data_IF_519626047392
#
_entry.id   IF_519626047392
#
_cell.length_a   1.000
_cell.length_b   1.000
_cell.length_c   1.000
_cell.angle_alpha   90.00
_cell.angle_beta   90.00
_cell.angle_gamma   90.00
#
_symmetry.space_group_name_H-M   'P 1'
#
loop_
_entity.id
_entity.type
_entity.pdbx_description
1 polymer ?
#
# COMPACT_ATOMS: atom_id res chain seq x y z
N UNK A 1 13.95 -18.24 -20.44
CA UNK A 1 13.74 -16.60 -20.33
C UNK A 1 12.02 -17.09 -20.29
N UNK A 2 11.76 -18.29 -21.57
CA UNK A 2 10.28 -18.35 -22.15
C UNK A 2 9.52 -18.99 -20.63
N UNK A 3 9.97 -20.05 -20.17
CA UNK A 3 9.06 -20.59 -18.87
C UNK A 3 8.57 -19.72 -17.99
N UNK A 4 9.02 -18.32 -18.09
CA UNK A 4 8.55 -17.23 -16.55
C UNK A 4 7.39 -16.29 -17.58
N UNK A 5 7.94 -16.77 -18.87
CA UNK A 5 6.10 -15.99 -19.13
C UNK A 5 5.34 -16.83 -19.50
N UNK A 6 5.63 -17.66 -19.64
CA UNK A 6 4.36 -19.11 -19.69
C UNK A 6 3.63 -19.43 -18.31
N UNK A 7 4.54 -19.33 -17.25
CA UNK A 7 3.35 -18.91 -16.31
C UNK A 7 2.80 -17.62 -15.92
N UNK A 8 3.15 -16.56 -16.37
CA UNK A 8 2.17 -15.00 -16.41
C UNK A 8 1.49 -14.92 -17.73
N UNK A 9 0.93 -15.49 -17.98
CA UNK A 9 0.13 -15.63 -19.44
C UNK A 9 -1.28 -15.15 -18.38
N UNK A 10 -1.50 -14.96 -17.71
CA UNK A 10 -3.11 -13.93 -17.05
C UNK A 10 -3.18 -12.81 -17.90
N UNK A 11 -4.10 -12.00 -18.19
CA UNK A 11 -4.43 -10.83 -19.03
C UNK A 11 -4.36 -9.70 -18.53
N UNK A 12 -3.08 -9.67 -17.42
CA UNK A 12 -3.07 -9.15 -16.61
C UNK A 12 -1.73 -8.05 -17.05
N UNK A 13 -1.08 -8.06 -18.14
CA UNK A 13 -0.10 -7.40 -19.27
C UNK A 13 -0.97 -6.42 -19.19
N UNK A 14 -0.78 -4.82 -18.34
CA UNK A 14 -1.12 -3.31 -18.91
C UNK A 14 0.19 -3.14 -19.75
N UNK A 15 -0.19 -2.33 -20.61
CA UNK A 15 0.83 -1.50 -21.25
C UNK A 15 0.95 -0.37 -20.54
N UNK A 16 2.22 0.00 -20.57
CA UNK A 16 2.64 1.70 -19.90
C UNK A 16 3.02 1.43 -18.21
N UNK A 17 4.54 1.18 -18.37
CA UNK A 17 5.52 1.74 -19.27
C UNK A 17 5.86 0.64 -19.91
N UNK A 18 6.49 0.80 -21.00
CA UNK A 18 6.80 0.34 -22.34
C UNK A 18 6.05 -1.40 -22.67
N UNK A 19 5.01 -1.27 -21.65
CA UNK A 19 4.25 -2.60 -22.53
C UNK A 19 4.45 -3.99 -22.40
N UNK A 20 5.28 -3.95 -21.15
CA UNK A 20 5.99 -5.07 -20.52
C UNK A 20 5.71 -5.66 -18.99
N UNK A 21 4.96 -5.14 -18.58
CA UNK A 21 4.74 -5.00 -17.18
C UNK A 21 5.17 -6.59 -16.13
N UNK A 22 5.62 -7.12 -15.62
CA UNK A 22 5.36 -7.81 -14.68
C UNK A 22 4.62 -7.31 -13.45
N UNK A 23 2.79 -8.06 -13.48
CA UNK A 23 1.87 -7.84 -12.56
C UNK A 23 2.50 -8.97 -11.60
N UNK A 24 3.37 -8.83 -10.32
CA UNK A 24 2.81 -10.15 -9.46
C UNK A 24 1.74 -10.28 -8.75
N UNK A 25 0.77 -10.07 -8.92
CA UNK A 25 -0.31 -10.01 -8.09
C UNK A 25 -1.21 -10.13 -9.01
N UNK A 26 -2.34 -10.69 -9.00
CA UNK A 26 -3.95 -10.55 -9.65
C UNK A 26 -5.02 -9.90 -8.73
N UNK A 27 -5.69 -8.71 -9.36
CA UNK A 27 -6.62 -7.63 -9.01
C UNK A 27 -7.85 -8.62 -8.31
N UNK A 28 -8.75 -8.10 -7.65
CA UNK A 28 -10.10 -8.11 -6.95
C UNK A 28 -10.54 -8.12 -8.32
N UNK A 29 -12.18 -8.50 -7.97
CA UNK A 29 -13.34 -8.33 -8.66
C UNK A 29 -14.11 -7.17 -8.46
N UNK A 30 -13.85 -5.90 -9.50
CA UNK A 30 -14.11 -4.42 -8.85
C UNK A 30 -15.27 -4.65 -8.05
N UNK A 31 -15.33 -3.46 -7.54
CA UNK A 31 -16.27 -2.98 -6.15
C UNK A 31 -18.10 -3.56 -6.80
N UNK A 32 -18.68 -3.26 -5.72
CA UNK A 32 -20.19 -3.33 -6.30
C UNK A 32 -20.88 -2.44 -7.43
N UNK A 33 -20.03 -1.52 -7.31
CA UNK A 33 -20.34 -0.35 -8.16
C UNK A 33 -19.70 -0.74 -9.72
N UNK A 34 -18.55 -1.65 -9.91
CA UNK A 34 -18.32 -2.67 -11.22
C UNK A 34 -16.88 -1.16 -10.94
N UNK A 35 -16.40 -0.70 -10.19
CA UNK A 35 -15.22 0.44 -9.67
C UNK A 35 -13.95 0.02 -9.17
N UNK A 36 -12.55 0.07 -9.57
CA UNK A 36 -11.63 -0.15 -8.79
C UNK A 36 -11.20 0.83 -8.11
N UNK A 37 -10.14 0.99 -7.07
CA UNK A 37 -9.95 1.99 -6.00
C UNK A 37 -8.78 2.71 -7.40
N UNK A 38 -9.36 3.67 -7.35
CA UNK A 38 -7.79 4.71 -8.67
C UNK A 38 -7.22 5.45 -7.98
N UNK A 39 -6.75 6.47 -8.80
CA UNK A 39 -4.89 7.63 -7.98
C UNK A 39 -6.14 8.18 -6.90
N UNK A 40 -5.68 8.38 -5.69
CA UNK A 40 -6.13 9.34 -4.70
C UNK A 40 -7.46 8.36 -4.06
N UNK A 41 -7.66 6.99 -4.40
CA UNK A 41 -8.85 6.79 -4.47
C UNK A 41 -10.28 7.18 -4.74
N UNK A 42 -10.23 7.79 -5.93
CA UNK A 42 -10.81 8.03 -7.47
C UNK A 42 -11.47 6.40 -7.79
N UNK A 43 -12.62 6.34 -8.31
CA UNK A 43 -13.46 5.27 -8.96
C UNK A 43 -12.72 5.18 -10.24
N UNK A 44 -12.03 4.16 -10.73
CA UNK A 44 -11.83 3.97 -12.26
C UNK A 44 -12.18 2.15 -12.81
N UNK A 45 -12.78 2.83 -13.85
CA UNK A 45 -13.06 1.26 -14.72
C UNK A 45 -12.23 0.22 -14.81
N UNK A 46 -10.59 0.40 -14.44
CA UNK A 46 -9.42 -0.31 -15.00
C UNK A 46 -9.35 -0.54 -13.04
N UNK A 47 -8.56 -1.66 -13.33
CA UNK A 47 -7.46 -1.68 -11.89
C UNK A 47 -6.16 -0.96 -11.63
N UNK A 48 -6.61 0.43 -10.64
CA UNK A 48 -5.10 0.98 -10.58
C UNK A 48 -4.39 0.17 -9.98
N UNK A 49 -3.36 0.93 -9.20
CA UNK A 49 -2.21 0.66 -8.92
C UNK A 49 -2.34 0.94 -7.09
N UNK A 50 -3.07 0.52 -6.27
CA UNK A 50 -3.56 0.09 -5.27
C UNK A 50 -3.63 -0.80 -4.01
N UNK A 51 -2.71 -1.06 -3.04
CA UNK A 51 -2.84 -2.55 -2.27
C UNK A 51 -4.64 -2.95 -2.25
N UNK A 52 -5.34 -2.33 -2.31
CA UNK A 52 -7.19 -2.78 -2.29
C UNK A 52 -7.34 -3.16 -3.55
N UNK A 53 -6.93 -2.90 -4.67
CA UNK A 53 -7.31 -3.97 -5.64
C UNK A 53 -6.77 -5.39 -5.77
N UNK A 54 -5.64 -5.83 -5.16
CA UNK A 54 -5.21 -7.00 -4.94
C UNK A 54 -5.86 -7.92 -4.67
N UNK A 55 -5.95 -8.97 -5.28
CA UNK A 55 -6.94 -10.42 -4.62
C UNK A 55 -5.56 -11.55 -4.59
N UNK A 56 -4.92 -11.45 -4.93
CA UNK A 56 -2.97 -12.18 -4.45
C UNK A 56 -2.02 -11.94 -4.79
N UNK A 57 -1.40 -12.22 -4.66
CA UNK A 57 0.34 -12.11 -4.95
C UNK A 57 0.74 -13.72 -5.81
N UNK A 58 1.00 -13.09 -6.95
CA UNK A 58 1.72 -14.66 -7.93
C UNK A 58 3.40 -14.99 -7.74
N UNK A 59 3.94 -13.89 -7.16
CA UNK A 59 5.01 -14.15 -7.42
C UNK A 59 5.54 -13.31 -5.68
N UNK A 60 6.98 -13.90 -5.33
CA UNK A 60 7.50 -13.32 -4.18
C UNK A 60 8.35 -12.20 -5.14
N UNK A 61 8.79 -11.12 -4.43
CA UNK A 61 9.39 -10.19 -4.96
C UNK A 61 10.75 -9.42 -3.28
N UNK A 62 11.70 -9.80 -3.47
CA UNK A 62 12.61 -8.67 -2.62
C UNK A 62 13.68 -8.24 -3.46
N UNK A 63 13.19 -6.88 -3.26
CA UNK A 63 14.42 -5.53 -3.89
C UNK A 63 15.33 -5.04 -2.84
N UNK A 64 16.38 -5.29 -3.50
CA UNK A 64 17.81 -4.75 -2.56
C UNK A 64 17.99 -2.98 -3.37
N UNK A 65 18.05 -2.06 -2.33
CA UNK A 65 18.90 -0.90 -2.72
C UNK A 65 19.90 -0.30 -2.26
N UNK A 66 20.99 -0.72 -2.21
CA UNK A 66 22.36 -0.26 -2.07
C UNK A 66 22.91 -1.08 -1.40
N UNK A 67 22.84 -1.96 -1.27
CA UNK A 67 23.58 -3.82 -0.34
C UNK A 67 25.21 -3.91 -1.44
N UNK A 68 25.79 -5.02 -0.82
CA UNK A 68 27.11 -4.90 -1.07
C UNK A 68 26.95 -6.21 -1.97
N UNK A 69 28.19 -6.48 -3.04
CA UNK A 69 28.31 -7.54 -4.18
C UNK A 69 27.83 -8.76 -3.27
N UNK A 70 29.20 -9.19 -2.57
CA UNK A 70 29.47 -9.92 -1.67
C UNK A 70 27.95 -10.77 -0.70
N UNK A 71 27.25 -10.04 -0.42
CA UNK A 71 26.05 -10.05 0.55
C UNK A 71 24.95 -10.67 -0.54
N UNK A 72 25.16 -10.00 -1.42
CA UNK A 72 24.01 -10.78 -2.28
C UNK A 72 24.42 -11.86 -3.25
N UNK A 73 25.68 -12.42 -3.39
CA UNK A 73 26.28 -13.69 -3.85
C UNK A 73 25.79 -14.77 -2.64
N UNK A 74 26.41 -14.49 -1.70
CA UNK A 74 26.61 -15.01 -0.26
C UNK A 74 25.08 -15.50 -0.53
N UNK A 75 23.92 -14.73 -0.60
CA UNK A 75 22.64 -15.26 -0.35
C UNK A 75 21.92 -16.05 -1.22
N UNK A 76 22.55 -15.32 -2.50
CA UNK A 76 22.20 -16.34 -4.07
C UNK A 76 22.76 -17.67 -3.81
N UNK A 77 23.78 -17.98 -3.64
CA UNK A 77 24.82 -19.33 -3.25
C UNK A 77 23.80 -19.93 -2.03
N UNK A 78 23.45 -19.31 -0.94
CA UNK A 78 22.07 -19.94 -0.04
C UNK A 78 21.13 -20.74 -0.33
N UNK A 79 20.40 -19.43 -1.69
CA UNK A 79 19.02 -20.28 -2.22
C UNK A 79 19.56 -21.42 -3.34
N UNK A 80 20.45 -21.50 -4.09
CA UNK A 80 21.00 -22.40 -4.54
C UNK A 80 20.54 -23.62 -4.06
N UNK A 81 21.56 -23.55 -2.89
CA UNK A 81 22.03 -24.45 -1.78
C UNK A 81 20.73 -25.49 -1.22
N UNK A 82 19.90 -24.96 -1.51
CA UNK A 82 18.23 -24.70 -0.49
C UNK A 82 17.62 -25.21 -1.98
N UNK A 83 18.04 -25.40 -3.03
CA UNK A 83 17.13 -25.44 -4.63
C UNK A 83 15.90 -24.87 -4.84
N UNK A 84 15.85 -23.37 -4.25
CA UNK A 84 14.67 -22.88 -4.63
C UNK A 84 14.97 -22.21 -6.03
N UNK A 85 13.92 -22.29 -6.79
CA UNK A 85 13.68 -21.80 -7.83
C UNK A 85 13.60 -19.64 -7.85
N UNK A 86 14.52 -18.98 -8.21
CA UNK A 86 14.63 -17.44 -8.32
C UNK A 86 15.27 -16.68 -9.73
N UNK A 87 14.71 -15.85 -9.71
CA UNK A 87 15.25 -15.52 -11.02
C UNK A 87 15.74 -13.98 -10.72
N UNK A 88 17.12 -13.65 -10.51
CA UNK A 88 17.97 -12.47 -9.67
C UNK A 88 18.08 -11.35 -11.06
N UNK A 89 18.07 -10.54 -11.03
CA UNK A 89 18.35 -9.43 -11.95
C UNK A 89 18.72 -7.83 -11.45
N UNK A 90 19.67 -7.26 -11.93
CA UNK A 90 19.58 -5.93 -11.93
C UNK A 90 18.70 -5.10 -12.69
N UNK A 91 18.47 -3.67 -11.32
CA UNK A 91 17.24 -2.77 -12.03
C UNK A 91 17.22 -1.68 -12.44
N UNK A 92 16.61 -0.81 -12.91
CA UNK A 92 17.21 0.71 -13.96
C UNK A 92 18.01 1.10 -13.24
N UNK A 93 18.13 0.81 -12.23
CA UNK A 93 19.15 2.13 -11.70
C UNK A 93 20.34 1.23 -11.12
N UNK A 94 20.94 0.39 -11.28
CA UNK A 94 21.93 -0.22 -10.92
C UNK A 94 23.42 0.13 -11.04
N UNK A 95 24.30 0.39 -10.52
CA UNK A 95 25.68 1.03 -11.21
C UNK A 95 25.61 2.90 -11.38
N UNK A 96 24.72 3.18 -10.65
CA UNK A 96 24.51 4.45 -10.02
C UNK A 96 25.66 5.05 -8.84
N UNK A 97 26.21 5.92 -8.83
CA UNK A 97 27.11 6.37 -7.98
C UNK A 97 27.16 6.50 -6.61
N UNK A 98 25.72 6.88 -5.96
CA UNK A 98 25.32 6.40 -4.79
C UNK A 98 24.76 5.71 -3.92
N UNK A 99 24.40 3.89 -4.87
CA UNK A 99 24.06 3.01 -4.41
C UNK A 99 24.81 1.70 -5.54
N UNK A 100 25.63 1.22 -5.11
CA UNK A 100 26.04 -0.11 -6.29
C UNK A 100 25.25 -0.40 -6.42
N UNK A 101 24.46 -1.28 -5.50
CA UNK A 101 24.17 -2.89 -6.17
C UNK A 101 22.37 -2.25 -6.30
N UNK A 102 21.50 -2.09 -7.31
CA UNK A 102 20.26 -2.19 -7.45
C UNK A 102 19.78 -3.47 -7.43
N UNK A 103 18.95 -4.86 -7.26
CA UNK A 103 18.97 -6.08 -7.76
C UNK A 103 17.48 -6.10 -7.23
N UNK A 104 16.68 -6.89 -7.87
CA UNK A 104 15.57 -8.11 -7.68
C UNK A 104 15.93 -9.21 -7.99
N UNK A 105 14.80 -9.94 -6.92
CA UNK A 105 15.01 -11.49 -6.94
C UNK A 105 13.51 -11.91 -6.54
N UNK A 106 12.58 -12.35 -7.89
CA UNK A 106 11.79 -13.23 -7.87
C UNK A 106 11.50 -14.44 -7.51
N UNK A 107 10.84 -14.96 -6.77
CA UNK A 107 10.31 -16.32 -6.43
C UNK A 107 8.83 -16.82 -6.83
N UNK A 108 8.87 -17.90 -7.59
CA UNK A 108 7.66 -18.57 -8.09
C UNK A 108 7.24 -19.29 -6.62
N UNK A 109 6.01 -18.64 -6.95
CA UNK A 109 5.69 -19.65 -5.81
C UNK A 109 4.25 -21.16 -6.57
N UNK A 110 4.33 -21.77 -5.77
CA UNK A 110 3.84 -23.08 -6.39
C UNK A 110 2.35 -22.94 -6.32
N UNK A 111 1.29 -22.12 -5.93
CA UNK A 111 0.00 -21.04 -6.82
C UNK A 111 0.00 -19.60 -6.26
N UNK A 112 -0.92 -19.04 -5.95
CA UNK A 112 -1.25 -17.67 -6.03
C UNK A 112 -1.25 -17.67 -4.81
N UNK A 113 -0.93 -16.62 -3.99
CA UNK A 113 -1.29 -16.67 -2.32
C UNK A 113 -2.00 -15.17 -2.01
N UNK A 114 -3.35 -16.10 -1.76
CA UNK A 114 -4.15 -15.16 -1.28
C UNK A 114 -3.83 -14.23 -0.02
N UNK A 115 -3.92 -12.96 -0.65
CA UNK A 115 -3.79 -11.72 0.30
C UNK A 115 -5.27 -11.50 1.36
N UNK A 116 -6.29 -11.23 1.06
CA UNK A 116 -7.58 -11.16 1.21
C UNK A 116 -7.53 -9.33 1.97
N UNK A 117 -6.56 -8.89 2.50
CA UNK A 117 -6.11 -7.76 2.66
C UNK A 117 -5.10 -6.79 2.69
N UNK A 118 -4.68 -5.98 2.42
CA UNK A 118 -3.33 -4.82 2.33
C UNK A 118 -2.58 -5.43 3.62
N UNK A 119 -2.98 -5.52 4.68
CA UNK A 119 -2.54 -5.78 6.10
C UNK A 119 -1.88 -6.86 6.34
N UNK A 120 -2.51 -8.01 5.83
CA UNK A 120 -2.16 -9.63 5.78
C UNK A 120 -1.34 -9.43 5.70
N UNK A 121 -0.65 -9.26 4.11
CA UNK A 121 0.14 -9.48 2.66
C UNK A 121 1.52 -8.70 3.83
N UNK A 122 1.21 -7.14 4.48
CA UNK A 122 2.47 -6.70 4.38
C UNK A 122 2.97 -6.64 6.02
N UNK A 123 2.11 -7.33 6.85
CA UNK A 123 2.32 -7.56 8.61
C UNK A 123 2.81 -9.19 8.69
N UNK A 124 1.94 -10.08 7.80
CA UNK A 124 2.27 -11.65 7.92
C UNK A 124 2.72 -12.42 7.26
N UNK A 125 2.45 -12.70 5.72
CA UNK A 125 2.56 -12.77 4.66
C UNK A 125 3.90 -12.46 4.33
N UNK A 126 4.34 -11.33 4.09
CA UNK A 126 5.93 -10.96 3.83
C UNK A 126 6.88 -11.14 4.27
N UNK A 127 6.62 -10.92 5.79
CA UNK A 127 7.23 -10.93 6.91
C UNK A 127 8.17 -12.67 6.50
N UNK A 128 6.87 -13.24 6.61
CA UNK A 128 7.19 -14.84 6.78
C UNK A 128 7.94 -15.19 5.40
N UNK A 129 7.54 -14.48 3.97
CA UNK A 129 8.56 -14.79 2.91
C UNK A 129 9.97 -14.39 3.18
N UNK A 130 9.73 -13.24 3.77
CA UNK A 130 11.82 -12.93 4.01
C UNK A 130 12.47 -13.73 4.86
N UNK A 131 11.59 -14.34 5.94
CA UNK A 131 12.01 -15.73 6.76
C UNK A 131 12.18 -16.80 5.94
N UNK A 132 11.06 -16.86 5.18
CA UNK A 132 11.39 -18.15 4.14
C UNK A 132 12.70 -18.22 3.04
N UNK A 133 13.14 -16.99 2.70
CA UNK A 133 14.18 -16.51 2.05
C UNK A 133 15.64 -16.16 2.99
N UNK A 134 15.25 -16.64 3.93
CA UNK A 134 16.48 -16.52 5.31
C UNK A 134 17.11 -14.82 5.28
N UNK A 135 15.97 -14.25 4.92
CA UNK A 135 16.41 -12.65 5.72
C UNK A 135 15.14 -11.68 6.84
N UNK A 136 14.94 -12.66 7.38
CA UNK A 136 13.79 -12.56 8.29
C UNK A 136 14.01 -11.37 9.63
N UNK A 137 15.28 -11.40 9.97
CA UNK A 137 16.07 -10.36 10.83
C UNK A 137 16.84 -9.25 10.56
N UNK A 138 15.88 -8.31 10.04
CA UNK A 138 16.31 -7.02 9.51
C UNK A 138 17.09 -6.30 9.97
N UNK A 139 17.50 -6.41 11.39
CA UNK A 139 18.63 -4.79 12.13
C UNK A 139 19.57 -4.96 12.19
N UNK A 140 20.78 -6.52 12.02
CA UNK A 140 21.90 -6.98 11.50
C UNK A 140 22.45 -6.92 10.38
N UNK A 141 21.74 -7.56 9.77
CA UNK A 141 22.00 -8.28 8.00
C UNK A 141 22.84 -7.40 7.54
N UNK A 142 23.62 -8.20 6.71
CA UNK A 142 24.27 -7.44 5.55
C UNK A 142 24.09 -7.19 4.35
N UNK A 143 22.75 -7.87 4.55
CA UNK A 143 21.73 -8.24 3.13
C UNK A 143 20.28 -7.57 3.69
N UNK A 144 20.23 -6.48 3.28
CA UNK A 144 18.41 -5.87 3.71
C UNK A 144 17.38 -5.77 2.40
N UNK A 145 16.40 -6.37 2.16
CA UNK A 145 15.13 -6.18 1.43
C UNK A 145 14.67 -4.84 1.66
N UNK A 146 14.09 -3.68 0.69
CA UNK A 146 13.58 -2.94 0.82
C UNK A 146 11.98 -3.03 0.94
N UNK A 147 11.76 -2.61 2.48
CA UNK A 147 10.31 -2.50 3.49
C UNK A 147 9.55 -2.12 2.33
N UNK A 148 9.75 -1.23 1.69
CA UNK A 148 8.87 -0.86 0.36
C UNK A 148 8.01 -1.69 -0.54
N UNK A 149 8.82 -3.12 -0.28
CA UNK A 149 8.29 -4.27 -1.62
C UNK A 149 7.30 -5.33 -0.58
N UNK A 150 6.24 -4.40 0.91
CA UNK A 150 5.71 -5.35 2.00
C UNK A 150 4.29 -4.92 0.97
N UNK A 151 4.35 -3.16 0.40
CA UNK A 151 3.23 -2.95 -0.16
C UNK A 151 2.71 -3.58 -1.45
N UNK A 152 1.92 -4.28 -1.75
CA UNK A 152 1.53 -4.91 -3.06
C UNK A 152 1.52 -4.39 -4.36
N UNK A 153 0.81 -2.70 -4.06
CA UNK A 153 1.18 -1.95 -5.55
C UNK A 153 2.65 -1.27 -5.81
N UNK A 154 3.16 -1.92 -4.75
CA UNK A 154 4.77 -1.08 -5.75
C UNK A 154 5.40 -2.61 -6.19
N UNK A 155 4.83 -4.04 -6.05
CA UNK A 155 5.47 -4.76 -7.12
C UNK A 155 5.27 -4.92 -8.54
N UNK A 156 5.07 -4.06 -8.76
CA UNK A 156 5.39 -3.55 -10.94
C UNK A 156 6.52 -3.56 -10.73
N UNK A 157 7.34 -3.98 -11.95
CA UNK A 157 8.53 -4.28 -12.10
C UNK A 157 8.56 -4.92 -13.46
N UNK A 158 9.20 -3.77 -14.20
CA UNK A 158 10.40 -4.52 -15.46
C UNK A 158 11.47 -5.15 -15.08
N UNK A 159 12.64 -5.84 -15.83
CA UNK A 159 13.49 -5.88 -16.20
C UNK A 159 14.03 -5.14 -17.05
N UNK A 160 14.34 -3.64 -16.48
CA UNK A 160 14.88 -2.55 -17.18
C UNK A 160 16.10 -2.06 -17.09
N UNK A 161 17.23 -1.57 -18.09
CA UNK A 161 18.60 -1.18 -17.59
C UNK A 161 18.45 0.44 -18.60
N UNK A 162 19.26 1.32 -17.66
CA UNK A 162 19.49 2.55 -18.02
C UNK A 162 20.64 2.30 -19.06
N UNK A 163 20.51 2.61 -20.31
CA UNK A 163 21.70 2.81 -21.34
C UNK A 163 22.42 3.69 -21.34
N UNK A 164 22.25 4.51 -20.66
CA UNK A 164 23.07 5.80 -20.39
C UNK A 164 24.20 5.47 -19.25
N UNK A 165 23.91 4.31 -18.60
CA UNK A 165 25.02 3.62 -17.35
C UNK A 165 25.95 3.11 -18.04
N UNK A 166 27.20 4.02 -17.34
CA UNK A 166 28.81 3.25 -17.28
C UNK A 166 28.79 1.63 -17.66
N UNK A 167 28.51 0.85 -16.60
CA UNK A 167 28.50 -0.35 -16.01
C UNK A 167 27.62 -1.08 -17.01
N UNK A 168 28.07 -1.95 -17.45
CA UNK A 168 27.47 -2.97 -18.56
C UNK A 168 26.34 -4.09 -17.59
N UNK A 169 24.94 -3.88 -18.17
CA UNK A 169 24.28 -4.64 -17.21
C UNK A 169 24.90 -6.20 -16.56
N UNK A 170 24.56 -6.52 -15.44
CA UNK A 170 25.02 -7.87 -15.73
C UNK A 170 23.84 -8.78 -16.11
N UNK A 171 24.30 -10.04 -16.31
CA UNK A 171 23.01 -10.79 -16.99
C UNK A 171 22.28 -11.21 -16.06
N UNK A 172 20.91 -11.48 -16.25
CA UNK A 172 20.28 -12.05 -15.46
C UNK A 172 20.39 -13.54 -14.82
N UNK A 173 20.36 -13.70 -13.38
CA UNK A 173 20.72 -15.00 -13.19
C UNK A 173 19.30 -15.88 -13.16
N UNK A 174 18.90 -16.98 -13.21
CA UNK A 174 18.21 -18.33 -13.37
C UNK A 174 18.31 -19.04 -12.68
N UNK A 175 18.00 -19.45 -11.24
CA UNK A 175 18.29 -20.96 -10.98
C UNK A 175 16.98 -21.47 -10.67
N UNK A 176 16.38 -22.98 -11.48
CA UNK A 176 15.88 -23.77 -11.70
C UNK A 176 16.12 -24.64 -10.49
N UNK A 177 14.84 -24.66 -9.77
CA UNK A 177 14.82 -25.31 -8.59
C UNK A 177 13.29 -25.59 -8.13
N UNK A 178 13.06 -25.65 -6.92
CA UNK A 178 11.73 -25.99 -6.43
C UNK A 178 10.89 -24.41 -6.62
N UNK A 179 9.40 -24.31 -6.58
CA UNK A 179 8.92 -23.27 -6.19
C UNK A 179 8.96 -22.74 -4.53
N UNK A 180 8.50 -21.73 -4.23
CA UNK A 180 8.39 -21.54 -2.92
C UNK A 180 6.63 -22.20 -2.82
N UNK A 181 6.71 -22.96 -1.33
CA UNK A 181 5.87 -23.87 -1.34
C UNK A 181 4.69 -23.12 -0.41
N UNK A 182 3.37 -22.70 -0.97
CA UNK A 182 2.59 -21.73 0.10
C UNK A 182 2.18 -22.79 0.69
N UNK A 183 1.56 -23.76 0.81
CA UNK A 183 0.78 -24.56 1.64
C UNK A 183 1.98 -25.03 3.04
N UNK A 184 3.24 -25.07 2.36
CA UNK A 184 4.19 -25.10 3.37
C UNK A 184 4.42 -23.94 4.48
N UNK A 185 4.94 -22.68 3.79
CA UNK A 185 5.21 -21.31 4.25
C UNK A 185 4.26 -20.63 4.58
N UNK A 186 2.76 -20.65 4.10
CA UNK A 186 1.78 -19.56 4.41
C UNK A 186 0.58 -20.55 4.68
N UNK A 187 0.42 -21.67 4.73
CA UNK A 187 -0.99 -22.39 5.11
C UNK A 187 -1.17 -21.96 6.63
N UNK A 188 -0.36 -22.09 7.53
CA UNK A 188 -0.63 -21.94 8.67
C UNK A 188 -1.42 -20.23 9.12
N UNK A 189 -0.47 -19.84 8.50
CA UNK A 189 -1.15 -18.10 8.20
C UNK A 189 -2.17 -17.89 7.39
N UNK A 190 -2.57 -18.58 6.51
CA UNK A 190 -3.54 -18.60 5.34
C UNK A 190 -4.86 -19.26 5.96
N UNK A 191 -4.78 -19.90 7.20
CA UNK A 191 -5.83 -20.44 7.97
C UNK A 191 -6.38 -19.70 9.09
N UNK A 192 -5.45 -18.73 9.31
CA UNK A 192 -6.04 -17.48 10.49
C UNK A 192 -6.63 -16.86 10.64
N UNK A 193 -8.26 -16.63 10.89
CA UNK A 193 -8.90 -15.11 10.94
C UNK A 193 -8.14 -14.14 10.42
N UNK A 194 -8.18 -13.67 9.81
CA UNK A 194 -8.17 -12.09 9.03
C UNK A 194 -9.39 -11.14 9.23
N UNK A 195 -8.94 -9.80 9.05
CA UNK A 195 -9.67 -8.47 8.53
C UNK A 195 -10.02 -9.16 6.89
N UNK A 196 -11.23 -9.01 5.95
CA UNK A 196 -11.13 -8.11 4.39
C UNK A 196 -10.55 -6.76 5.02
N UNK A 197 -10.55 -6.33 3.29
CA UNK A 197 -10.19 -4.99 2.69
C UNK A 197 -11.51 -4.23 2.87
N UNK A 198 -11.19 -3.12 3.92
CA UNK A 198 -13.23 -2.36 4.05
C UNK A 198 -12.56 -1.13 2.90
N UNK A 199 -14.15 -1.81 1.82
CA UNK A 199 -13.92 -0.78 0.79
C UNK A 199 -14.02 0.72 1.09
N UNK A 200 -13.36 1.50 0.77
CA UNK A 200 -13.65 3.11 0.60
C UNK A 200 -15.10 3.63 0.04
N UNK A 201 -15.74 4.00 1.00
CA UNK A 201 -17.05 4.25 0.54
C UNK A 201 -16.69 5.92 -0.58
N UNK A 202 -17.77 5.79 -1.47
CA UNK A 202 -17.95 6.47 -2.32
C UNK A 202 -17.94 8.41 -1.58
N UNK A 203 -17.50 9.37 -2.19
CA UNK A 203 -17.62 10.76 -1.70
C UNK A 203 -19.06 11.05 -1.07
N UNK A 204 -19.89 10.57 -1.88
CA UNK A 204 -21.64 11.04 -1.85
C UNK A 204 -22.16 9.90 -0.20
N UNK A 205 -21.42 9.20 -0.14
CA UNK A 205 -21.75 8.22 1.18
C UNK A 205 -21.58 8.50 2.27
N UNK A 206 -20.25 9.81 2.05
CA UNK A 206 -19.85 10.07 3.75
C UNK A 206 -20.26 11.72 3.81
N UNK A 207 -20.83 12.59 2.93
CA UNK A 207 -21.11 14.06 2.54
C UNK A 207 -22.79 13.76 3.09
N UNK A 208 -22.64 14.18 4.32
CA UNK A 208 -23.94 14.88 5.08
C UNK A 208 -24.56 15.89 4.63
N UNK A 209 -26.51 16.08 4.57
CA UNK A 209 -27.13 17.35 4.29
C UNK A 209 -27.39 18.52 5.15
N UNK A 210 -26.82 18.03 6.52
CA UNK A 210 -26.84 19.04 7.58
C UNK A 210 -25.89 20.38 7.29
N UNK A 211 -26.63 21.11 7.34
CA UNK A 211 -25.11 22.36 7.05
C UNK A 211 -24.53 22.61 8.91
N UNK A 212 -23.69 22.56 8.65
CA UNK A 212 -22.46 22.94 9.56
C UNK A 212 -22.65 24.03 10.59
N UNK A 213 -22.18 24.39 12.04
CA UNK A 213 -22.40 25.34 12.48
C UNK A 213 -21.20 25.79 12.95
N UNK A 214 -20.80 27.27 11.98
CA UNK A 214 -19.17 27.28 12.02
C UNK A 214 -18.43 27.43 13.42
N UNK A 215 -19.22 27.82 14.39
CA UNK A 215 -18.89 28.28 15.72
C UNK A 215 -18.92 27.00 16.34
N UNK A 216 -19.66 25.75 15.69
CA UNK A 216 -19.01 24.42 16.62
C UNK A 216 -17.86 23.82 15.79
N UNK A 217 -17.72 23.87 14.42
CA UNK A 217 -16.79 23.53 14.07
C UNK A 217 -15.21 23.94 14.44
N UNK A 218 -14.80 25.27 14.75
CA UNK A 218 -13.96 25.77 15.33
C UNK A 218 -13.84 25.28 16.82
N UNK A 219 -14.70 25.16 17.48
CA UNK A 219 -14.62 24.41 18.99
C UNK A 219 -14.05 23.14 18.78
N UNK A 220 -14.27 22.45 17.72
CA UNK A 220 -14.25 21.14 17.51
C UNK A 220 -12.86 20.99 17.07
N UNK A 221 -12.06 21.71 16.24
CA UNK A 221 -11.26 22.21 15.97
C UNK A 221 -9.62 22.52 16.84
N UNK A 222 -10.12 23.19 17.90
CA UNK A 222 -9.36 23.67 18.96
C UNK A 222 -8.79 21.93 19.49
N UNK A 223 -9.22 21.05 19.36
CA UNK A 223 -8.98 19.95 19.95
C UNK A 223 -7.33 19.51 19.23
N UNK A 224 -7.10 19.92 17.89
CA UNK A 224 -5.48 19.60 17.34
C UNK A 224 -4.55 20.65 17.97
N UNK A 225 -3.64 20.06 18.94
CA UNK A 225 -2.77 20.62 19.52
C UNK A 225 -1.07 20.46 18.63
N UNK A 226 -0.94 19.59 17.56
CA UNK A 226 0.24 19.41 16.72
C UNK A 226 0.64 21.09 16.04
N UNK A 227 2.08 20.87 16.16
CA UNK A 227 2.04 22.38 15.41
C UNK A 227 1.86 22.49 14.11
N UNK A 228 1.99 21.65 12.99
CA UNK A 228 1.60 21.96 11.77
C UNK A 228 -0.19 21.49 12.00
N UNK A 229 -0.84 21.41 12.98
CA UNK A 229 -2.36 21.75 12.82
C UNK A 229 -2.61 22.80 13.05
N UNK A 230 -1.79 23.54 14.83
CA UNK A 230 -2.13 24.84 15.43
C UNK A 230 -1.94 26.07 13.98
N UNK A 231 -0.68 25.47 13.10
CA UNK A 231 -0.58 26.88 12.27
C UNK A 231 -1.56 26.78 10.75
N UNK A 232 -1.89 25.91 10.34
CA UNK A 232 -2.91 26.08 9.56
C UNK A 232 -4.21 26.43 10.13
N UNK A 233 -4.75 26.48 11.65
CA UNK A 233 -6.00 27.04 11.77
C UNK A 233 -5.86 28.25 12.18
N UNK A 234 -4.48 28.82 12.81
CA UNK A 234 -4.28 30.19 13.19
C UNK A 234 -4.44 30.81 11.50
N UNK A 235 -3.72 30.18 10.31
CA UNK A 235 -3.92 30.89 9.48
C UNK A 235 -5.35 31.30 8.77
N UNK A 236 -6.02 30.29 9.14
CA UNK A 236 -7.52 30.08 8.36
C UNK A 236 -8.42 30.98 9.38
N UNK A 237 -8.26 31.43 11.01
CA UNK A 237 -8.36 32.14 11.63
C UNK A 237 -7.87 33.42 11.36
N UNK A 238 -7.22 33.93 10.83
CA UNK A 238 -6.49 35.18 10.08
C UNK A 238 -6.85 35.84 8.71
N UNK A 239 -7.72 34.86 8.39
CA UNK A 239 -8.08 34.81 7.01
C UNK A 239 -6.51 34.72 5.84
N UNK A 240 -5.43 34.15 6.02
CA UNK A 240 -4.35 34.16 5.54
C UNK A 240 -4.04 32.96 4.34
N UNK A 241 -3.10 33.33 3.75
CA UNK A 241 -3.36 32.43 2.81
C UNK A 241 -2.38 30.46 3.74
N UNK A 242 -2.85 29.55 2.85
CA UNK A 242 -2.67 28.29 4.09
C UNK A 242 -1.16 27.94 3.58
N UNK A 243 0.00 28.21 4.35
CA UNK A 243 0.80 27.89 4.18
C UNK A 243 1.69 28.64 3.29
N UNK A 244 3.62 28.64 3.25
CA UNK A 244 4.11 29.07 2.31
C UNK A 244 4.02 29.22 1.24
N UNK A 245 4.86 29.83 0.30
CA UNK A 245 4.97 29.80 -0.68
C UNK A 245 6.06 28.28 -1.63
N UNK A 246 5.38 27.79 -2.45
CA UNK A 246 5.52 26.13 -2.83
C UNK A 246 4.97 25.07 -2.15
N UNK A 247 4.41 25.19 -0.85
CA UNK A 247 3.62 24.50 -0.23
C UNK A 247 1.99 24.48 0.22
N UNK A 248 1.12 25.37 -0.41
CA UNK A 248 0.06 25.64 -0.55
C UNK A 248 -0.82 24.42 -0.61
N UNK A 249 -0.29 23.24 -1.52
CA UNK A 249 -1.18 22.02 -1.59
C UNK A 249 -1.31 21.48 -0.38
N UNK A 250 -0.03 21.27 0.43
CA UNK A 250 -0.17 20.93 1.74
C UNK A 250 -0.70 20.99 2.70
N UNK A 251 -0.79 23.47 2.47
CA UNK A 251 -2.19 23.43 3.45
C UNK A 251 -3.29 23.43 3.40
N UNK A 252 -3.71 22.87 1.90
CA UNK A 252 -5.24 22.28 1.43
C UNK A 252 -5.56 21.33 1.73
N UNK A 253 -4.78 20.36 1.79
CA UNK A 253 -4.59 18.86 2.37
C UNK A 253 -4.48 18.61 4.12
N UNK A 254 -3.69 19.53 4.88
CA UNK A 254 -3.99 19.30 6.25
C UNK A 254 -5.69 20.15 6.43
N UNK A 255 -5.89 21.09 6.18
CA UNK A 255 -7.25 21.66 6.58
C UNK A 255 -8.07 20.79 5.98
N UNK A 256 -7.93 20.06 4.99
CA UNK A 256 -9.22 19.04 4.86
C UNK A 256 -9.01 17.84 5.04
N UNK A 257 -7.91 17.51 5.81
CA UNK A 257 -7.87 16.89 6.71
C UNK A 257 -8.61 16.45 8.22
N UNK A 258 -8.18 17.83 8.73
CA UNK A 258 -8.49 18.90 9.98
C UNK A 258 -10.16 18.93 10.24
N UNK A 259 -10.58 19.08 9.20
CA UNK A 259 -12.21 19.57 8.70
C UNK A 259 -12.89 17.74 9.04
N UNK A 260 -12.29 16.98 8.51
CA UNK A 260 -13.05 15.66 8.10
C UNK A 260 -12.40 15.19 9.40
N UNK A 261 -11.89 15.14 10.40
CA UNK A 261 -11.95 14.81 11.31
C UNK A 261 -12.54 15.55 12.66
N UNK A 262 -13.25 16.68 12.53
CA UNK A 262 -13.61 17.13 13.38
C UNK A 262 -15.52 17.46 12.76
N UNK A 263 -15.48 16.51 11.36
CA UNK A 263 -16.76 16.53 11.07
C UNK A 263 -17.87 16.02 12.04
N UNK A 264 -19.20 15.88 11.73
CA UNK A 264 -20.15 15.04 12.14
C UNK A 264 -20.80 14.42 11.16
N UNK A 265 -20.98 13.53 10.85
CA UNK A 265 -21.36 12.30 9.79
C UNK A 265 -22.70 12.81 9.08
N UNK A 266 -23.05 13.92 9.46
CA UNK A 266 -24.59 14.32 8.92
C UNK A 266 -24.18 16.06 8.45
N UNK A 267 -23.24 16.19 8.73
CA UNK A 267 -22.96 17.64 8.46
C UNK A 267 -22.18 17.60 6.90
N UNK A 268 -22.26 18.49 6.04
CA UNK A 268 -21.94 18.41 4.38
C UNK A 268 -20.73 19.33 4.07
N UNK A 269 -19.88 18.77 3.94
CA UNK A 269 -18.64 19.01 3.19
C UNK A 269 -18.33 20.42 2.87
N UNK A 270 -19.03 21.36 2.52
CA UNK A 270 -19.62 22.03 1.83
C UNK A 270 -19.42 23.32 2.95
N UNK A 271 -20.61 22.62 4.40
CA UNK A 271 -20.70 24.26 4.79
C UNK A 271 -19.36 23.83 5.91
N UNK A 272 -18.81 22.97 6.05
CA UNK A 272 -17.74 22.77 6.87
C UNK A 272 -16.41 23.16 6.32
N UNK A 273 -16.26 23.74 5.31
CA UNK A 273 -15.05 24.46 4.13
C UNK A 273 -15.33 26.03 4.47
N UNK A 274 -16.90 26.59 4.34
CA UNK A 274 -17.03 27.77 5.16
C UNK A 274 -16.29 28.21 5.94
N UNK A 275 -15.85 27.51 7.04
CA UNK A 275 -15.29 27.86 7.86
C UNK A 275 -14.29 28.72 7.70
N UNK A 276 -13.63 28.14 6.66
CA UNK A 276 -12.10 28.08 6.52
C UNK A 276 -12.00 29.59 4.70
N UNK A 277 -13.27 30.10 4.62
CA UNK A 277 -13.88 30.60 3.29
C UNK A 277 -12.69 32.13 3.09
N UNK A 278 -12.31 32.41 4.04
CA UNK A 278 -11.73 33.84 3.91
C UNK A 278 -9.89 33.33 3.27
N UNK A 279 -9.70 32.22 3.92
CA UNK A 279 -8.49 31.95 3.74
C UNK A 279 -8.43 30.74 2.32
N UNK A 280 -9.73 30.60 1.84
CA UNK A 280 -9.43 29.70 0.20
C UNK A 280 -9.60 30.74 -0.57
N UNK A 281 -10.07 31.80 -0.20
CA UNK A 281 -10.13 33.26 -1.33
C UNK A 281 -9.05 33.60 -1.24
N UNK A 282 -8.18 34.02 -0.35
CA UNK A 282 -6.88 34.93 -0.16
C UNK A 282 -6.09 33.67 -1.38
N UNK A 283 -5.99 32.55 -0.87
CA UNK A 283 -4.97 31.36 -2.34
C UNK A 283 -5.51 31.77 -3.91
N UNK A 284 -7.12 31.42 -3.38
CA UNK A 284 -7.68 31.63 -4.77
C UNK A 284 -7.34 32.81 -5.41
N UNK A 285 -7.30 33.98 -4.76
CA UNK A 285 -6.76 35.15 -5.62
C UNK A 285 -5.36 35.28 -5.47
N UNK A 286 -4.36 34.81 -4.76
CA UNK A 286 -3.44 34.57 -5.49
C UNK A 286 -3.14 33.60 -6.65
N UNK A 287 -3.94 32.72 -6.41
CA UNK A 287 -3.56 31.70 -7.89
C UNK A 287 -5.24 31.31 -8.79
N UNK A 288 -5.23 32.34 -9.15
CA UNK A 288 -6.38 32.52 -9.79
C UNK A 288 -6.33 31.96 -11.33
N UNK A 289 -5.44 30.99 -11.89
CA UNK A 289 -5.82 29.66 -12.49
C UNK A 289 -6.23 28.39 -11.79
N UNK A 290 -6.14 28.33 -10.60
CA UNK A 290 -6.29 27.09 -9.97
C UNK A 290 -8.00 26.91 -8.89
N UNK A 291 -8.48 25.47 -9.37
CA UNK A 291 -10.03 25.98 -8.93
C UNK A 291 -9.72 25.24 -7.04
N UNK A 292 -9.00 26.57 -6.49
CA UNK A 292 -9.43 26.23 -4.96
C UNK A 292 -9.77 25.52 -4.17
N UNK A 293 -11.05 25.88 -4.40
CA UNK A 293 -12.56 25.56 -3.91
C UNK A 293 -12.74 24.18 -4.35
N UNK A 294 -12.72 23.98 -5.34
CA UNK A 294 -12.95 22.36 -5.96
C UNK A 294 -11.85 21.23 -5.26
N UNK A 295 -10.90 21.43 -5.57
CA UNK A 295 -9.67 21.00 -4.96
C UNK A 295 -10.12 20.90 -3.57
N UNK A 296 -10.50 21.65 -2.54
CA UNK A 296 -10.89 21.48 -1.26
C UNK A 296 -11.85 21.19 -1.07
N UNK A 297 -13.32 20.71 -1.37
CA UNK A 297 -14.42 20.19 -1.57
C UNK A 297 -13.46 18.60 -1.97
N UNK A 298 -13.07 18.37 -2.60
CA UNK A 298 -12.46 16.88 -3.46
C UNK A 298 -11.95 16.49 -2.40
N UNK A 299 -10.56 17.31 -1.84
CA UNK A 299 -10.06 17.02 -0.55
C UNK A 299 -10.92 16.67 0.34
N UNK A 300 -11.51 17.23 1.42
CA UNK A 300 -12.17 17.25 2.47
C UNK A 300 -12.97 16.14 1.94
N UNK A 301 -14.40 15.96 1.25
CA UNK A 301 -14.86 14.51 0.72
C UNK A 301 -13.77 12.99 0.64
N UNK A 302 -12.87 13.41 0.20
CA UNK A 302 -12.29 12.44 0.23
C UNK A 302 -11.18 12.30 1.43
N UNK A 303 -11.24 13.05 2.09
CA UNK A 303 -10.37 12.52 3.53
C UNK A 303 -11.69 11.85 4.38
N UNK A 304 -13.12 12.49 3.85
CA UNK A 304 -13.93 12.09 5.41
C UNK A 304 -14.48 10.33 4.80
N UNK A 305 -14.05 9.86 3.36
CA UNK A 305 -14.12 8.45 2.91
C UNK A 305 -13.52 8.16 3.48
N UNK A 306 -11.87 8.34 3.49
CA UNK A 306 -10.69 7.31 3.82
C UNK A 306 -11.05 7.47 5.49
N UNK A 307 -11.44 8.47 5.88
CA UNK A 307 -11.97 8.39 7.68
C UNK A 307 -12.41 7.16 7.84
N UNK A 308 -13.95 6.90 7.23
CA UNK A 308 -14.94 6.28 7.36
C UNK A 308 -14.55 4.76 6.90
N UNK A 309 -13.75 4.36 6.08
CA UNK A 309 -12.83 3.15 5.72
C UNK A 309 -12.38 2.96 6.83
N UNK A 310 -11.26 3.75 7.23
CA UNK A 310 -10.50 3.44 8.28
C UNK A 310 -10.62 2.92 9.67
N UNK A 311 -12.22 3.41 10.15
CA UNK A 311 -12.83 3.15 10.82
C UNK A 311 -13.70 1.51 11.00
N UNK A 312 -14.05 1.32 9.98
CA UNK A 312 -14.60 0.26 9.18
C UNK A 312 -13.59 -0.86 9.42
N UNK A 313 -12.40 -0.81 8.95
CA UNK A 313 -11.28 -1.65 8.50
C UNK A 313 -10.85 -1.94 10.26
N UNK A 314 -10.89 -0.88 10.88
CA UNK A 314 -10.13 -0.96 12.70
C UNK A 314 -11.26 -1.76 12.74
N UNK A 315 -12.40 -1.61 12.88
CA UNK A 315 -13.66 -2.41 13.74
C UNK A 315 -13.27 -3.95 12.87
N UNK A 316 -13.22 -4.37 11.41
CA UNK A 316 -13.02 -5.56 10.72
C UNK A 316 -11.73 -6.39 11.66
N UNK A 317 -10.83 -5.30 11.93
CA UNK A 317 -9.20 -6.36 12.23
C UNK A 317 -9.92 -6.56 14.23
N UNK A 318 -10.22 -5.44 14.95
CA UNK A 318 -11.11 -6.34 16.28
C UNK A 318 -11.50 -7.38 15.94
N UNK A 319 -12.68 -7.62 15.36
CA UNK A 319 -13.21 -9.07 15.05
C UNK A 319 -12.38 -10.13 14.25
N UNK A 320 -11.73 -9.81 13.74
CA UNK A 320 -10.59 -10.73 13.07
C UNK A 320 -9.45 -11.29 14.58
N UNK A 321 -9.34 -10.40 15.44
CA UNK A 321 -8.42 -10.42 16.54
C UNK A 321 -8.96 -11.32 17.54
N UNK A 322 -10.02 -11.05 17.84
CA UNK A 322 -10.99 -11.75 18.70
C UNK A 322 -11.04 -13.03 18.27
N UNK A 323 -11.60 -12.99 16.86
CA UNK A 323 -11.62 -14.53 16.62
C UNK A 323 -10.59 -15.24 16.09
N UNK A 324 -9.76 -14.96 16.43
CA UNK A 324 -8.31 -15.23 16.43
C UNK A 324 -8.07 -15.92 18.05
N UNK A 325 -8.55 -14.71 19.36
CA UNK A 325 -8.29 -15.26 20.18
C UNK A 325 -9.21 -16.39 20.50
N UNK A 326 -10.59 -16.44 20.07
CA UNK A 326 -11.45 -17.61 20.50
C UNK A 326 -11.12 -19.21 20.15
N UNK A 327 -10.55 -19.15 18.51
CA UNK A 327 -9.94 -20.20 18.34
C UNK A 327 -8.49 -20.56 18.73
N UNK A 328 -7.73 -19.50 19.54
CA UNK A 328 -6.65 -20.50 20.10
C UNK A 328 -7.30 -20.68 21.67
N UNK A 329 -8.25 -19.97 22.30
CA UNK A 329 -8.21 -20.93 23.63
C UNK A 329 -9.60 -22.53 23.58
N UNK A 330 -10.12 -22.37 22.10
CA UNK A 330 -10.37 -23.72 21.71
C UNK A 330 -9.81 -24.61 21.75
N UNK A 331 -8.27 -24.64 20.73
CA UNK A 331 -7.37 -25.72 20.79
C UNK A 331 -6.74 -25.54 21.90
N UNK A 332 -6.76 -24.73 23.15
CA UNK A 332 -6.45 -25.14 24.28
C UNK A 332 -6.87 -25.77 25.24
N UNK A 333 -8.39 -25.57 25.19
CA UNK A 333 -8.88 -26.22 25.78
C UNK A 333 -9.66 -27.70 24.89
N UNK A 334 -9.17 -28.13 23.74
CA UNK A 334 -9.18 -29.31 23.12
C UNK A 334 -8.12 -30.03 22.74
N UNK A 335 -6.55 -30.06 22.91
CA UNK A 335 -5.84 -30.43 22.20
C UNK A 335 -5.36 -31.75 21.65
N UNK A 336 -6.57 -32.67 21.41
CA UNK A 336 -6.85 -33.58 21.24
C UNK A 336 -7.32 -33.56 19.40
N UNK A 337 -7.56 -31.96 19.17
CA UNK A 337 -8.04 -31.80 17.72
C UNK A 337 -7.29 -31.61 16.78
N UNK A 338 -5.43 -31.19 17.06
CA UNK A 338 -4.68 -30.48 16.71
C UNK A 338 -3.58 -31.88 15.65
N UNK A 339 -4.01 -33.16 15.62
CA UNK A 339 -3.29 -34.21 15.12
C UNK A 339 -4.38 -35.17 13.94
N UNK A 340 -5.02 -34.62 13.57
CA UNK A 340 -5.75 -35.50 12.15
C UNK A 340 -4.83 -35.46 10.97
N UNK A 341 -3.69 -35.80 11.14
CA UNK A 341 -3.00 -36.39 10.06
C UNK A 341 -3.45 -37.83 9.89
N UNK A 342 -4.54 -38.17 8.96
CA UNK A 342 -4.90 -39.77 8.22
C UNK A 342 -3.31 -40.18 8.20
N UNK A 343 -2.99 -41.53 8.41
CA UNK A 343 -2.38 -42.36 8.29
C UNK A 343 -2.77 -43.30 6.98
#
# INVERSE_FOLDING_TARGET
MTALWEVAVDPLLREEKDGRAIIPARPCPPRADGLYEGKDGQPTPTPYRRNANFSHVTLGIVDFDGETQAALEAWLASLRRRGLWFLAYPTHSYGRTAKPIRYRVVFPFSEPVPVGSPGRWSERLWPRLMQCVSLGDMTDAALKADASCKDVARLYYLPSWDPSNAVPRPAPEHHQGQPVDVQAEFGPLLREPFARYAERPNEEQVDGTRAANSGDVRRRLQRFKRSDAVTVLAQMDAGEVLMLDGQRHLGINKLTELLAWAAKPDESSESLLECARRSLDALAHLEPSRDVWGEALRGLRGARAKLTQWERQRKADQEAEHARWLRNLKLVANPSLGNGGER
#
